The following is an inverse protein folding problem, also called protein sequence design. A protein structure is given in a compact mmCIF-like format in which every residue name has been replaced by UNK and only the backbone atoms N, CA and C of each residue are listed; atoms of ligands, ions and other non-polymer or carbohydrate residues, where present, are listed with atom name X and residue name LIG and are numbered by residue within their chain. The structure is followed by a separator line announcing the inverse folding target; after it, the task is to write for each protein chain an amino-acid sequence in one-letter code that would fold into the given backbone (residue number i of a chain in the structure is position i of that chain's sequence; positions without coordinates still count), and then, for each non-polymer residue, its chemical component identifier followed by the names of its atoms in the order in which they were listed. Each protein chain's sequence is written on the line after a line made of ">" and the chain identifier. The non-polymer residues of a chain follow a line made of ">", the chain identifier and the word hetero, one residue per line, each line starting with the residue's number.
data_IF_981123772934
#
_entry.id   IF_981123772934
#
_cell.length_a   1.000
_cell.length_b   1.000
_cell.length_c   1.000
_cell.angle_alpha   90.00
_cell.angle_beta   90.00
_cell.angle_gamma   90.00
#
_symmetry.space_group_name_H-M   'P 1'
#
loop_
_entity.id
_entity.type
_entity.pdbx_description
1 polymer ?
#
# COMPACT_ATOMS: atom_id res chain seq x y z
N UNK A 1 25.34 -35.22 53.01
CA UNK A 1 25.28 -35.09 51.96
C UNK A 1 24.75 -33.71 51.91
N UNK A 2 24.23 -33.56 52.59
CA UNK A 2 23.30 -31.82 52.64
C UNK A 2 24.38 -31.00 52.67
N UNK A 3 25.58 -30.94 53.50
CA UNK A 3 26.73 -30.27 53.52
C UNK A 3 27.32 -29.68 52.12
N UNK A 4 27.39 -30.76 51.31
CA UNK A 4 28.26 -30.91 50.07
C UNK A 4 26.76 -29.57 48.65
N UNK A 5 25.68 -30.34 49.33
CA UNK A 5 24.73 -29.36 48.18
C UNK A 5 24.39 -27.65 48.93
N UNK A 6 24.97 -27.86 50.45
CA UNK A 6 25.02 -25.82 50.89
C UNK A 6 26.15 -25.42 50.14
N UNK A 7 27.03 -25.94 49.81
CA UNK A 7 28.67 -25.56 49.83
C UNK A 7 28.53 -25.22 48.65
N UNK A 8 28.04 -25.88 47.16
CA UNK A 8 28.00 -26.15 46.00
C UNK A 8 26.93 -24.36 45.99
N UNK A 9 25.68 -24.74 46.00
CA UNK A 9 24.49 -23.44 45.98
C UNK A 9 25.58 -21.63 46.78
N UNK A 10 26.34 -22.18 47.75
CA UNK A 10 26.70 -21.14 48.14
C UNK A 10 28.13 -20.28 47.32
N UNK A 11 28.47 -20.95 46.70
CA UNK A 11 29.52 -21.05 45.31
C UNK A 11 28.92 -20.01 44.13
N UNK A 12 27.69 -21.40 43.74
CA UNK A 12 27.33 -20.88 42.56
C UNK A 12 26.37 -19.43 43.07
N UNK A 13 26.05 -18.68 44.06
CA UNK A 13 25.29 -17.51 44.35
C UNK A 13 26.60 -16.47 44.59
N UNK A 14 27.93 -17.04 44.34
CA UNK A 14 29.14 -16.00 44.56
C UNK A 14 29.81 -15.84 43.35
N UNK A 15 29.02 -16.30 42.43
CA UNK A 15 29.85 -16.67 40.56
C UNK A 15 29.11 -16.05 39.82
N UNK A 16 29.91 -14.10 39.83
CA UNK A 16 29.04 -13.43 39.22
C UNK A 16 29.67 -13.49 37.67
N UNK A 17 30.38 -14.15 37.01
CA UNK A 17 30.89 -14.66 35.94
C UNK A 17 29.56 -15.36 34.76
N UNK A 18 28.34 -15.80 35.18
CA UNK A 18 27.15 -16.36 34.33
C UNK A 18 25.81 -15.12 34.65
N UNK A 19 25.88 -13.98 35.28
CA UNK A 19 24.96 -13.08 35.10
C UNK A 19 24.88 -12.21 34.18
N UNK A 20 25.91 -11.71 33.39
CA UNK A 20 25.98 -11.45 32.16
C UNK A 20 25.43 -12.38 31.08
N UNK A 21 25.38 -13.97 31.43
CA UNK A 21 24.77 -14.60 30.37
C UNK A 21 23.23 -14.82 30.29
N UNK A 22 22.71 -14.51 31.97
CA UNK A 22 21.56 -14.38 32.60
C UNK A 22 21.03 -13.38 31.71
N UNK A 23 21.32 -12.36 31.78
CA UNK A 23 20.97 -10.74 31.50
C UNK A 23 20.73 -10.87 29.78
N UNK A 24 21.86 -11.11 29.41
CA UNK A 24 21.75 -11.52 27.58
C UNK A 24 20.07 -12.81 27.02
N UNK A 25 20.33 -13.73 28.27
CA UNK A 25 19.45 -14.48 28.21
C UNK A 25 17.74 -14.06 28.51
N UNK A 26 17.87 -12.66 28.86
CA UNK A 26 16.50 -12.21 28.90
C UNK A 26 16.05 -11.05 28.02
N UNK A 27 17.75 -9.70 27.40
CA UNK A 27 17.41 -8.82 26.69
C UNK A 27 17.38 -9.36 25.50
N UNK A 28 18.54 -10.29 25.07
CA UNK A 28 18.40 -10.75 23.47
C UNK A 28 17.00 -11.23 22.88
N UNK A 29 15.88 -12.13 23.64
CA UNK A 29 15.20 -12.10 22.89
C UNK A 29 14.24 -11.16 22.85
N UNK A 30 13.91 -10.21 23.31
CA UNK A 30 13.28 -8.88 23.68
C UNK A 30 13.95 -8.07 22.12
N UNK A 31 14.77 -7.79 22.16
CA UNK A 31 15.58 -6.91 21.11
C UNK A 31 15.44 -8.01 20.07
N UNK A 32 15.79 -9.42 19.55
CA UNK A 32 14.90 -9.35 18.35
C UNK A 32 13.71 -9.50 18.06
N UNK A 33 12.87 -9.69 19.08
CA UNK A 33 11.36 -9.23 18.56
C UNK A 33 11.52 -7.84 18.08
N UNK A 34 11.61 -7.24 18.96
CA UNK A 34 11.27 -5.77 18.63
C UNK A 34 12.14 -5.44 16.97
N UNK A 35 13.19 -5.38 16.73
CA UNK A 35 14.14 -5.70 15.81
C UNK A 35 13.23 -6.30 14.47
N UNK A 36 12.81 -7.51 14.41
CA UNK A 36 11.72 -8.03 13.82
C UNK A 36 10.50 -7.22 13.52
N UNK A 37 9.88 -6.57 14.31
CA UNK A 37 8.75 -6.54 13.85
C UNK A 37 8.81 -4.80 13.59
N UNK A 38 9.78 -4.20 13.61
CA UNK A 38 10.39 -3.57 12.63
C UNK A 38 10.71 -3.83 11.47
N UNK A 39 11.10 -4.60 11.26
CA UNK A 39 11.51 -5.00 10.14
C UNK A 39 10.41 -5.18 8.98
N UNK A 40 9.04 -6.15 9.38
CA UNK A 40 8.19 -6.18 9.21
C UNK A 40 6.78 -5.28 8.68
N UNK A 41 6.81 -4.73 9.94
CA UNK A 41 6.09 -3.00 9.53
C UNK A 41 6.59 -2.09 8.30
N UNK A 42 8.45 -2.01 8.66
CA UNK A 42 8.73 -1.16 7.78
C UNK A 42 8.23 -1.72 5.89
N UNK A 43 8.89 -2.85 5.95
CA UNK A 43 8.34 -3.56 4.70
C UNK A 43 6.59 -3.49 4.38
N UNK A 44 6.05 -3.90 5.22
CA UNK A 44 4.58 -3.09 5.26
C UNK A 44 3.96 -2.08 4.56
N UNK A 45 5.13 -0.99 5.69
CA UNK A 45 4.52 0.52 5.06
C UNK A 45 5.18 0.64 3.81
N UNK A 46 6.94 0.24 3.61
CA UNK A 46 7.25 0.22 1.97
C UNK A 46 6.20 -0.15 1.28
N UNK A 47 5.68 -1.23 0.89
CA UNK A 47 4.51 -1.34 -0.17
C UNK A 47 3.15 -0.51 -0.18
N UNK A 48 2.69 0.12 1.16
CA UNK A 48 1.76 0.82 1.65
C UNK A 48 1.81 1.73 0.50
N UNK A 49 3.35 2.70 0.56
CA UNK A 49 3.79 3.89 0.24
C UNK A 49 3.56 3.48 -1.76
N UNK A 50 4.64 2.67 -1.93
CA UNK A 50 4.39 1.93 -3.56
C UNK A 50 2.93 1.74 -3.81
N UNK A 51 2.01 1.63 -3.48
CA UNK A 51 0.85 1.46 -3.49
C UNK A 51 -0.36 2.77 -3.67
N UNK A 52 0.32 3.89 -2.75
CA UNK A 52 -0.03 5.28 -3.15
C UNK A 52 0.56 5.68 -4.03
N UNK A 53 1.62 5.77 -4.22
CA UNK A 53 2.35 6.50 -5.47
C UNK A 53 1.93 6.09 -6.49
N UNK A 54 1.68 4.49 -6.68
CA UNK A 54 0.90 4.13 -7.96
C UNK A 54 -0.64 4.57 -8.60
N UNK A 55 -1.29 4.58 -7.13
CA UNK A 55 -2.85 5.17 -7.44
C UNK A 55 -2.80 6.99 -7.64
N UNK A 56 -2.06 7.10 -6.96
CA UNK A 56 -2.14 8.43 -7.01
C UNK A 56 -1.46 8.88 -8.98
N UNK A 57 -0.49 8.17 -9.43
CA UNK A 57 0.10 8.58 -10.69
C UNK A 57 -1.08 8.13 -11.37
N UNK A 58 -1.44 7.18 -11.28
CA UNK A 58 -2.95 6.50 -12.10
C UNK A 58 -4.32 7.27 -12.12
N UNK A 59 -4.70 7.89 -11.14
CA UNK A 59 -5.37 9.06 -10.82
C UNK A 59 -5.20 10.06 -12.16
N UNK A 60 -3.63 10.80 -12.00
CA UNK A 60 -3.20 11.96 -12.63
C UNK A 60 -3.35 11.31 -13.67
N UNK A 61 -2.86 10.76 -14.18
CA UNK A 61 -2.93 9.99 -15.50
C UNK A 61 -4.40 9.98 -15.88
N UNK A 62 -5.98 9.64 -15.19
CA UNK A 62 -6.75 9.86 -15.94
C UNK A 62 -7.54 10.52 -15.41
N UNK A 63 -7.38 11.45 -14.92
CA UNK A 63 -7.77 13.03 -14.75
C UNK A 63 -7.29 14.23 -16.13
N UNK A 64 -6.25 13.37 -16.48
CA UNK A 64 -6.22 14.10 -17.99
C UNK A 64 -5.99 13.30 -19.26
N UNK A 65 -6.67 12.21 -19.12
CA UNK A 65 -6.98 11.18 -20.09
C UNK A 65 -8.36 11.39 -20.42
N UNK A 66 -8.76 11.94 -21.44
CA UNK A 66 -9.69 12.32 -22.55
C UNK A 66 -10.81 11.36 -23.17
N UNK A 67 -10.84 10.37 -22.67
CA UNK A 67 -11.77 9.05 -23.19
C UNK A 67 -12.61 9.43 -24.63
N UNK A 68 -13.56 10.55 -24.02
CA UNK A 68 -14.85 11.35 -25.10
C UNK A 68 -13.55 12.18 -26.20
N UNK A 69 -12.47 12.79 -25.87
CA UNK A 69 -11.90 13.11 -27.67
C UNK A 69 -11.27 11.69 -28.24
N UNK A 70 -10.75 10.92 -27.42
CA UNK A 70 -10.78 9.15 -28.46
C UNK A 70 -11.70 8.84 -29.11
N UNK A 71 -12.82 8.59 -28.29
CA UNK A 71 -14.26 8.08 -28.80
C UNK A 71 -14.52 9.25 -29.82
N UNK A 72 -14.59 10.56 -30.26
CA UNK A 72 -14.74 11.38 -31.33
C UNK A 72 -13.61 11.33 -32.37
N UNK A 73 -12.36 11.43 -31.99
CA UNK A 73 -11.73 11.26 -33.23
C UNK A 73 -11.84 9.50 -33.62
N UNK A 74 -12.51 8.58 -33.41
CA UNK A 74 -12.56 7.08 -33.95
C UNK A 74 -10.96 6.11 -33.22
N UNK A 75 -10.38 7.13 -32.60
CA UNK A 75 -10.10 6.31 -31.68
C UNK A 75 -10.48 5.38 -30.46
N UNK A 76 -11.60 4.53 -30.44
CA UNK A 76 -12.32 3.76 -29.53
C UNK A 76 -11.37 2.88 -28.76
N UNK A 77 -10.43 2.21 -29.64
CA UNK A 77 -9.25 1.39 -28.90
C UNK A 77 -8.79 1.90 -27.68
N UNK A 78 -8.73 3.18 -27.40
CA UNK A 78 -7.75 3.70 -26.35
C UNK A 78 -8.65 3.49 -25.51
N UNK A 79 -8.38 2.25 -24.33
CA UNK A 79 -9.07 2.84 -22.77
C UNK A 79 -8.05 3.05 -21.86
N UNK A 80 -8.53 4.48 -21.66
CA UNK A 80 -7.66 5.07 -20.15
C UNK A 80 -8.00 4.32 -18.53
N UNK A 81 -9.01 3.45 -18.33
CA UNK A 81 -9.26 3.43 -17.61
C UNK A 81 -8.18 1.64 -17.48
N UNK A 82 -7.90 1.09 -18.16
CA UNK A 82 -7.03 0.16 -18.41
C UNK A 82 -5.34 0.35 -18.48
N UNK A 83 -5.29 1.97 -19.06
CA UNK A 83 -3.77 2.41 -19.20
C UNK A 83 -3.79 2.91 -17.92
N UNK A 84 -4.45 3.42 -17.14
CA UNK A 84 -4.49 3.66 -15.96
C UNK A 84 -4.00 2.83 -15.11
N UNK A 85 -4.81 1.65 -14.88
CA UNK A 85 -4.26 0.64 -14.12
C UNK A 85 -3.20 -0.07 -14.50
N UNK A 86 -3.06 -0.31 -15.64
CA UNK A 86 -1.02 -0.40 -16.03
C UNK A 86 -0.31 0.75 -14.84
N UNK A 87 -0.69 1.57 -14.85
CA UNK A 87 0.50 2.53 -14.78
C UNK A 87 0.31 2.70 -13.08
N UNK A 88 -0.88 2.56 -12.55
CA UNK A 88 -1.13 1.99 -10.99
C UNK A 88 0.27 0.81 -10.73
N UNK A 89 -0.16 -0.38 -10.99
CA UNK A 89 0.58 -1.64 -10.82
C UNK A 89 1.90 -1.64 -11.55
N UNK A 90 2.07 -1.47 -12.46
CA UNK A 90 3.52 -1.82 -13.17
C UNK A 90 4.25 -0.01 -13.22
N UNK A 91 3.57 1.35 -13.50
CA UNK A 91 4.06 2.11 -13.37
C UNK A 91 4.58 2.73 -14.88
N UNK A 92 3.89 1.70 -15.63
CA UNK A 92 4.12 1.66 -17.40
C UNK A 92 2.89 1.87 -18.07
N UNK A 93 2.57 2.56 -19.25
CA UNK A 93 1.70 2.61 -19.47
C UNK A 93 1.34 1.26 -20.85
N UNK A 94 2.35 0.92 -21.30
CA UNK A 94 2.34 -0.75 -21.99
C UNK A 94 2.95 -1.43 -21.15
N UNK A 95 2.43 -2.71 -20.98
CA UNK A 95 3.28 -3.90 -20.19
C UNK A 95 2.59 -4.82 -20.61
N UNK A 96 4.08 -5.91 -20.52
CA UNK A 96 3.96 -7.09 -21.18
C UNK A 96 3.96 -7.86 -19.65
N UNK A 97 2.88 -8.48 -19.09
CA UNK A 97 2.57 -9.21 -18.16
C UNK A 97 3.76 -10.26 -17.58
N UNK A 98 4.57 -11.25 -19.02
CA UNK A 98 5.26 -11.90 -18.89
C UNK A 98 6.47 -11.47 -18.04
N UNK A 99 7.23 -9.93 -18.49
CA UNK A 99 8.33 -9.42 -18.02
C UNK A 99 8.30 -8.31 -17.23
N UNK A 100 7.40 -7.61 -16.96
CA UNK A 100 7.36 -6.59 -16.19
C UNK A 100 6.77 -7.26 -15.01
N UNK A 101 7.45 -6.51 -13.79
CA UNK A 101 7.28 -6.52 -12.21
C UNK A 101 6.48 -6.24 -12.10
N UNK A 102 5.15 -5.80 -11.07
CA UNK A 102 4.41 -5.06 -10.46
C UNK A 102 5.26 -4.31 -9.18
N UNK A 103 4.92 -3.27 -9.19
CA UNK A 103 5.44 -2.07 -7.69
C UNK A 103 5.73 -2.90 -6.41
N UNK A 104 4.61 -3.71 -6.38
CA UNK A 104 4.52 -4.44 -5.20
C UNK A 104 4.17 -5.80 -5.68
N UNK A 105 5.25 -6.88 -4.77
CA UNK A 105 5.00 -8.14 -5.41
C UNK A 105 3.89 -9.19 -5.21
N UNK A 106 3.33 -9.44 -6.11
CA UNK A 106 1.67 -10.50 -6.24
C UNK A 106 0.75 -9.52 -6.63
N UNK A 107 1.02 -8.01 -6.48
CA UNK A 107 -0.15 -6.79 -7.18
C UNK A 107 -0.36 -7.09 -8.59
N UNK A 108 -2.14 -7.36 -9.14
CA UNK A 108 -2.57 -7.38 -9.84
C UNK A 108 -3.40 -6.61 -10.16
N UNK A 109 -3.83 -5.91 -11.64
CA UNK A 109 -4.64 -5.46 -12.14
C UNK A 109 -5.99 -5.49 -11.67
N UNK A 110 -6.38 -6.96 -10.84
CA UNK A 110 -7.54 -7.20 -10.39
C UNK A 110 -7.87 -6.30 -9.22
N UNK A 111 -6.60 -6.33 -8.57
CA UNK A 111 -6.84 -5.33 -7.15
C UNK A 111 -6.73 -4.14 -7.02
N UNK A 112 -7.02 -3.44 -8.23
CA UNK A 112 -7.26 -1.96 -8.47
C UNK A 112 -7.99 -1.67 -9.80
N UNK A 113 -9.05 -0.70 -9.01
CA UNK A 113 -10.02 -0.13 -9.72
C UNK A 113 -9.65 1.66 -10.17
N UNK A 114 -10.00 1.47 -11.50
CA UNK A 114 -9.80 2.90 -11.76
C UNK A 114 -11.08 3.60 -12.13
N UNK A 115 -11.91 4.73 -11.75
CA UNK A 115 -13.56 4.95 -12.27
C UNK A 115 -13.03 6.60 -12.84
N UNK A 116 -13.40 6.66 -14.15
CA UNK A 116 -13.24 7.89 -14.69
C UNK A 116 -14.47 8.71 -15.03
N UNK A 117 -14.85 9.89 -14.39
CA UNK A 117 -16.35 9.99 -14.94
C UNK A 117 -17.10 9.87 -14.27
N UNK A 118 -17.77 8.66 -13.52
CA UNK A 118 -18.26 8.33 -13.21
C UNK A 118 -19.69 9.23 -12.12
N UNK A 119 -21.17 9.09 -13.11
CA UNK A 119 -22.16 10.03 -12.65
C UNK A 119 -22.53 10.08 -11.69
N UNK A 120 -22.40 9.45 -10.68
CA UNK A 120 -22.48 9.73 -9.12
C UNK A 120 -21.09 10.32 -8.62
N UNK A 121 -20.36 10.50 -9.20
CA UNK A 121 -18.88 11.61 -9.05
C UNK A 121 -18.76 12.88 -9.53
N UNK A 122 -20.16 13.15 -10.32
CA UNK A 122 -19.72 14.58 -10.71
C UNK A 122 -20.40 15.78 -10.38
N UNK A 123 -20.50 16.47 -10.13
CA UNK A 123 -20.92 17.70 -8.88
C UNK A 123 -21.37 19.03 -10.26
N UNK A 124 -22.34 19.14 -9.89
CA UNK A 124 -22.67 21.05 -11.04
C UNK A 124 -21.78 22.10 -10.32
N UNK A 125 -21.30 22.68 -11.35
CA UNK A 125 -20.01 23.96 -11.41
C UNK A 125 -20.97 25.10 -10.60
N UNK A 126 -22.48 24.81 -11.26
CA UNK A 126 -23.22 26.17 -10.37
C UNK A 126 -24.71 25.57 -9.65
N UNK A 127 -24.57 25.80 -8.25
CA UNK A 127 -25.92 25.28 -7.60
C UNK A 127 -26.50 26.54 -7.27
N UNK A 128 -27.99 26.59 -7.69
CA UNK A 128 -28.67 27.89 -7.06
C UNK A 128 -28.16 29.17 -7.16
N UNK A 129 -27.27 28.91 -8.40
CA UNK A 129 -26.72 30.74 -9.23
C UNK A 129 -25.52 30.82 -8.37
N UNK A 130 -24.89 29.73 -7.11
CA UNK A 130 -23.66 30.37 -7.01
C UNK A 130 -22.89 29.04 -7.84
N UNK A 131 -21.40 29.79 -8.22
CA UNK A 131 -20.27 29.23 -8.75
C UNK A 131 -19.67 28.30 -7.66
N UNK A 132 -19.80 27.16 -7.82
CA UNK A 132 -19.18 26.21 -6.74
C UNK A 132 -17.81 25.95 -7.01
N UNK A 133 -17.51 25.20 -8.84
CA UNK A 133 -16.70 24.96 -8.91
C UNK A 133 -16.10 26.03 -10.51
N UNK A 134 -15.03 26.50 -10.69
CA UNK A 134 -14.92 27.20 -12.18
C UNK A 134 -14.38 25.51 -12.83
N UNK A 135 -15.46 25.89 -13.97
CA UNK A 135 -15.05 25.11 -14.68
C UNK A 135 -15.86 25.66 -16.36
N UNK A 136 -15.58 24.86 -17.77
CA UNK A 136 -15.76 25.08 -19.12
C UNK A 136 -17.09 24.41 -19.14
N UNK A 137 -17.05 23.10 -18.07
CA UNK A 137 -18.34 22.79 -18.78
C UNK A 137 -19.17 22.90 -17.40
N UNK A 138 -20.55 22.51 -17.85
CA UNK A 138 -21.49 22.13 -16.60
C UNK A 138 -21.58 21.47 -15.08
N UNK A 139 -20.62 20.97 -15.67
CA UNK A 139 -20.27 19.35 -14.51
C UNK A 139 -18.89 19.56 -13.95
N UNK A 140 -18.31 19.39 -12.90
CA UNK A 140 -16.87 18.74 -12.37
C UNK A 140 -17.18 17.55 -12.06
N UNK A 141 -16.27 16.52 -12.93
CA UNK A 141 -16.40 14.74 -12.53
C UNK A 141 -14.76 14.62 -12.03
N UNK A 142 -14.60 13.84 -10.43
CA UNK A 142 -13.18 13.33 -10.14
C UNK A 142 -13.53 11.98 -11.47
N UNK A 143 -11.60 11.74 -10.87
CA UNK A 143 -11.29 10.52 -11.77
C UNK A 143 -10.75 9.84 -9.81
N UNK A 144 -11.12 8.34 -9.51
CA UNK A 144 -11.03 7.75 -8.62
C UNK A 144 -10.09 6.55 -8.65
N UNK A 145 -9.23 6.14 -8.18
CA UNK A 145 -8.30 5.42 -8.15
C UNK A 145 -8.08 4.84 -7.00
N UNK A 146 -8.61 3.31 -6.97
CA UNK A 146 -8.84 2.39 -5.82
C UNK A 146 -7.88 1.07 -5.58
N UNK A 147 -7.34 0.90 -4.83
CA UNK A 147 -6.71 -0.23 -4.74
C UNK A 147 -6.56 -1.37 -3.42
N UNK A 148 -6.90 -2.65 -3.43
CA UNK A 148 -6.58 -3.02 -2.06
C UNK A 148 -5.34 -4.15 -2.41
N UNK A 149 -4.79 -4.52 -1.18
CA UNK A 149 -3.89 -5.84 -1.50
C UNK A 149 -3.68 -6.57 -0.19
N UNK A 150 -3.71 -7.58 -0.37
CA UNK A 150 -3.34 -8.34 0.99
C UNK A 150 -1.64 -8.72 1.01
N UNK A 151 -1.35 -7.97 2.20
CA UNK A 151 -0.28 -8.15 2.55
C UNK A 151 -0.22 -9.79 3.52
N UNK A 152 1.13 -10.55 3.09
CA UNK A 152 1.20 -12.18 3.79
C UNK A 152 2.68 -11.99 3.88
N UNK A 153 3.24 -11.00 3.61
CA UNK A 153 5.06 -10.78 4.27
C UNK A 153 4.89 -11.00 6.06
N UNK A 154 3.76 -11.29 6.36
CA UNK A 154 3.92 -11.43 8.25
C UNK A 154 4.67 -12.88 8.63
N UNK A 155 5.74 -13.08 8.74
CA UNK A 155 6.65 -13.85 9.08
C UNK A 155 6.97 -14.46 10.33
N UNK A 156 7.69 -13.49 11.14
CA UNK A 156 7.75 -13.89 12.99
C UNK A 156 6.12 -13.31 13.65
N UNK A 157 6.15 -12.52 12.93
CA UNK A 157 4.54 -11.58 13.13
C UNK A 157 3.45 -13.25 13.05
N UNK A 158 3.33 -13.68 12.65
CA UNK A 158 2.44 -14.73 12.18
C UNK A 158 2.91 -15.94 13.98
N UNK A 159 4.13 -15.38 14.57
CA UNK A 159 4.21 -16.48 15.62
C UNK A 159 3.15 -15.74 16.70
N UNK A 160 2.53 -14.83 16.81
CA UNK A 160 1.41 -14.16 18.08
C UNK A 160 0.32 -14.08 17.07
N UNK A 161 -0.07 -15.28 15.94
CA UNK A 161 -1.03 -15.18 15.02
C UNK A 161 -2.01 -14.07 14.60
N UNK A 162 -0.88 -13.14 14.47
CA UNK A 162 -1.11 -12.19 12.88
C UNK A 162 -1.39 -12.96 12.02
N UNK A 163 -2.61 -12.72 10.98
CA UNK A 163 -2.73 -13.22 9.85
C UNK A 163 -2.57 -12.06 8.80
N UNK A 164 -2.94 -12.38 7.78
CA UNK A 164 -2.46 -11.61 6.28
C UNK A 164 -3.30 -9.96 6.94
N UNK A 165 -2.78 -9.17 6.50
CA UNK A 165 -3.01 -7.75 6.74
C UNK A 165 -3.40 -7.21 4.85
N UNK A 166 -4.75 -6.60 5.21
CA UNK A 166 -5.21 -6.09 3.92
C UNK A 166 -5.07 -4.71 4.25
N UNK A 167 -3.98 -4.23 3.26
CA UNK A 167 -4.00 -3.02 2.63
C UNK A 167 -5.09 -2.21 1.65
N UNK A 168 -5.51 -0.81 1.96
CA UNK A 168 -6.29 -0.36 1.53
C UNK A 168 -5.76 0.80 1.15
N UNK A 169 -6.37 1.38 0.04
CA UNK A 169 -5.84 2.91 -0.80
C UNK A 169 -6.60 3.65 -1.39
N UNK A 170 -7.02 4.58 -1.51
CA UNK A 170 -7.55 5.61 -2.70
C UNK A 170 -7.26 6.95 -2.77
N UNK A 171 -6.94 7.28 -3.99
CA UNK A 171 -6.59 8.37 -4.56
C UNK A 171 -7.54 9.42 -5.74
N UNK A 172 -7.99 10.79 -5.20
CA UNK A 172 -8.99 11.18 -6.67
C UNK A 172 -8.21 12.62 -6.79
N UNK A 173 -8.93 12.38 -8.50
CA UNK A 173 -8.12 13.63 -9.01
C UNK A 173 -9.44 14.41 -9.45
N UNK A 174 -9.23 15.66 -9.77
CA UNK A 174 -10.02 16.43 -10.97
C UNK A 174 -10.07 16.18 -11.92
N UNK A 175 -11.05 15.89 -12.65
CA UNK A 175 -11.04 15.49 -14.09
C UNK A 175 -10.90 16.91 -14.88
N UNK A 176 -9.96 16.93 -16.43
CA UNK A 176 -9.95 17.78 -17.17
C UNK A 176 -10.28 17.77 -18.11
N UNK A 177 -11.37 18.67 -18.45
CA UNK A 177 -12.13 18.45 -19.68
C UNK A 177 -11.98 19.68 -20.07
N UNK A 178 -11.61 19.27 -21.52
CA UNK A 178 -11.20 20.80 -22.55
C UNK A 178 -12.47 20.81 -23.80
#
# INVERSE_FOLDING_TARGET
>A
MANLLSRTLSRFRRDERGTALVEMAIIAPFMLFLSAGVFEFGNLIHDKLLMEAGLSDAARFGARCNSQLYTDAGLAAINCSDIATNIAVYGKAAVNVLIDKPRIAGWQKANVTVTIANGGSCHDAVVAGVVQYRSTTAQVCIVRAAGTFAYSGVGMLSIIDIGTITLSGFHEERLIRF
#
